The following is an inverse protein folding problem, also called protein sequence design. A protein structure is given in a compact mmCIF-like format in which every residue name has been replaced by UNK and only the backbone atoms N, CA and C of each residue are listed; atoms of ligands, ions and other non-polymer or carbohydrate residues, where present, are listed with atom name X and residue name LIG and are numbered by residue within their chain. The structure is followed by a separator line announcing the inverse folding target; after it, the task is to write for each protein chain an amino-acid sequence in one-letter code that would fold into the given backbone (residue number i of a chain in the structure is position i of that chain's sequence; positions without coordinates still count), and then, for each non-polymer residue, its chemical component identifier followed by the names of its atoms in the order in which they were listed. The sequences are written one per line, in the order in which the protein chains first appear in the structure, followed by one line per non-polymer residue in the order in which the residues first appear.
data_IF_410661514188
#
_entry.id   IF_410661514188
#
_cell.length_a   1.000
_cell.length_b   1.000
_cell.length_c   1.000
_cell.angle_alpha   90.00
_cell.angle_beta   90.00
_cell.angle_gamma   90.00
#
_symmetry.space_group_name_H-M   'P 1'
#
loop_
_entity.id
_entity.type
_entity.pdbx_description
1 polymer ?
#
# COMPACT_ATOMS: atom_id res chain seq x y z
N UNK A 1 11.52 11.02 -13.33
CA UNK A 1 11.36 9.53 -12.88
C UNK A 1 11.29 9.91 -11.30
N UNK A 2 10.22 9.19 -11.20
CA UNK A 2 9.29 9.03 -9.54
C UNK A 2 9.90 8.08 -8.41
N UNK A 3 9.44 7.88 -7.51
CA UNK A 3 9.67 6.49 -6.69
C UNK A 3 8.19 6.12 -6.82
N UNK A 4 8.23 4.80 -6.37
CA UNK A 4 7.17 3.61 -6.17
C UNK A 4 7.21 3.22 -4.85
N UNK A 5 6.07 2.96 -4.47
CA UNK A 5 6.03 2.17 -3.09
C UNK A 5 4.81 1.10 -3.64
N UNK A 6 5.35 0.55 -3.77
CA UNK A 6 4.51 -1.12 -3.33
C UNK A 6 4.39 -1.87 -2.22
N UNK A 7 2.74 -1.90 -1.38
CA UNK A 7 1.98 -2.60 -0.09
C UNK A 7 1.32 -3.65 -0.81
N UNK A 8 1.64 -4.68 -0.03
CA UNK A 8 0.84 -6.06 0.03
C UNK A 8 0.69 -6.27 1.34
N UNK A 9 -0.93 -6.71 1.50
CA UNK A 9 -1.50 -6.53 2.77
C UNK A 9 -2.20 -8.24 3.07
N UNK A 10 -1.86 -8.93 1.64
CA UNK A 10 -2.14 -10.33 1.66
C UNK A 10 -1.51 -10.80 2.76
N UNK A 11 -2.86 -11.70 3.09
CA UNK A 11 -1.73 -12.92 4.68
C UNK A 11 -1.18 -14.02 4.18
N UNK A 12 -0.01 -13.63 4.72
CA UNK A 12 1.06 -14.72 4.71
C UNK A 12 2.16 -14.36 3.42
N UNK A 13 1.78 -12.94 3.04
CA UNK A 13 2.65 -12.31 1.97
C UNK A 13 2.45 -10.41 2.27
N UNK A 14 2.73 -10.51 3.45
CA UNK A 14 2.21 -8.72 3.28
C UNK A 14 4.45 -8.34 3.17
N UNK A 15 4.66 -6.98 2.53
CA UNK A 15 5.68 -6.82 2.15
C UNK A 15 5.26 -4.98 1.92
N UNK A 16 6.40 -4.82 1.82
CA UNK A 16 6.63 -2.82 1.59
C UNK A 16 7.67 -2.68 0.87
N UNK A 17 7.85 -2.36 -0.53
CA UNK A 17 8.81 -2.34 -1.28
C UNK A 17 8.38 -1.21 -1.82
N UNK A 18 10.03 -0.22 -2.10
CA UNK A 18 10.44 1.12 -2.70
C UNK A 18 10.92 0.55 -4.21
N UNK A 19 10.53 1.05 -5.09
CA UNK A 19 11.06 1.18 -6.42
C UNK A 19 11.64 2.14 -6.68
N UNK A 20 12.89 2.65 -6.72
CA UNK A 20 14.03 3.85 -6.98
C UNK A 20 15.24 3.10 -7.87
N UNK A 21 14.99 4.48 -9.10
CA UNK A 21 16.03 4.36 -10.01
C UNK A 21 16.19 2.43 -10.52
N UNK A 22 15.37 1.98 -11.16
CA UNK A 22 15.23 0.81 -11.28
C UNK A 22 15.53 -0.42 -10.24
N UNK A 23 15.70 0.03 -8.94
CA UNK A 23 16.00 -0.85 -7.64
C UNK A 23 15.04 -1.10 -6.82
N UNK A 24 14.86 -2.96 -6.24
CA UNK A 24 13.54 -2.86 -5.38
C UNK A 24 14.38 -2.81 -4.02
N UNK A 25 13.80 -2.15 -2.83
CA UNK A 25 14.29 -1.83 -1.58
C UNK A 25 13.19 -2.55 -0.72
N UNK A 26 13.26 -3.83 0.31
CA UNK A 26 12.39 -3.80 1.58
C UNK A 26 12.72 -2.96 2.04
N UNK A 27 11.57 -2.11 2.65
CA UNK A 27 11.25 -0.89 3.47
C UNK A 27 10.09 -0.99 4.15
N UNK A 28 9.91 -2.80 4.99
CA UNK A 28 8.56 -3.09 5.97
C UNK A 28 9.01 -2.28 7.09
N UNK A 29 10.45 -2.18 7.39
CA UNK A 29 11.24 -1.80 8.48
C UNK A 29 10.59 -0.67 8.80
N UNK A 30 10.36 0.22 7.67
CA UNK A 30 10.20 1.68 8.27
C UNK A 30 8.24 2.46 8.31
N UNK A 31 7.57 0.91 8.21
CA UNK A 31 6.62 0.66 9.16
C UNK A 31 6.25 1.12 10.93
N UNK A 32 5.99 2.15 11.09
CA UNK A 32 5.28 2.66 12.62
C UNK A 32 5.05 1.60 13.35
N UNK A 33 5.73 1.49 14.53
CA UNK A 33 5.44 0.04 15.39
C UNK A 33 3.79 0.16 15.88
N UNK A 34 2.98 1.08 15.38
CA UNK A 34 1.70 1.68 16.29
C UNK A 34 0.76 1.23 14.71
N UNK A 35 1.27 1.42 13.58
CA UNK A 35 0.35 1.34 12.16
C UNK A 35 -0.28 0.30 12.36
N UNK A 36 -1.30 0.21 11.62
CA UNK A 36 -2.40 -0.96 11.13
C UNK A 36 -2.27 -1.21 9.73
N UNK A 37 -1.92 -2.80 9.15
CA UNK A 37 -2.31 -3.06 7.87
C UNK A 37 -3.92 -2.32 7.35
N UNK A 38 -3.77 -1.99 6.06
CA UNK A 38 -5.15 -1.70 5.29
C UNK A 38 -5.53 -3.40 4.96
N UNK A 39 -7.04 -2.97 5.20
CA UNK A 39 -8.31 -4.03 4.38
C UNK A 39 -9.46 -3.16 4.54
N UNK A 40 -9.56 -3.92 3.21
CA UNK A 40 -10.68 -3.58 2.34
C UNK A 40 -12.20 -4.09 2.46
N UNK A 41 -13.14 -3.79 3.75
CA UNK A 41 -14.78 -4.21 3.83
C UNK A 41 -15.25 -4.02 2.99
N UNK A 42 -16.75 -4.73 2.73
CA UNK A 42 -18.05 -4.61 2.70
C UNK A 42 -18.47 -3.74 2.41
N UNK A 43 -18.79 -2.66 2.04
CA UNK A 43 -19.12 -1.12 1.35
C UNK A 43 -18.58 -0.38 1.72
N UNK A 44 -18.58 0.73 1.89
CA UNK A 44 -17.79 2.15 1.31
C UNK A 44 -16.27 2.29 2.47
N UNK A 45 -15.18 2.56 1.60
CA UNK A 45 -13.97 2.27 2.24
C UNK A 45 -13.71 3.74 2.06
N UNK A 46 -12.99 4.23 2.94
CA UNK A 46 -12.23 6.01 2.37
C UNK A 46 -10.81 6.03 2.92
N UNK A 47 -9.85 6.00 2.12
CA UNK A 47 -8.85 6.44 2.21
C UNK A 47 -8.12 7.36 2.10
N UNK A 48 -7.67 8.24 2.87
CA UNK A 48 -6.89 9.17 2.72
C UNK A 48 -5.51 9.30 2.79
N UNK A 49 -4.77 9.75 2.22
CA UNK A 49 -3.23 10.40 2.29
C UNK A 49 -2.79 11.11 2.26
N UNK A 50 -2.00 11.30 3.47
CA UNK A 50 -1.09 13.06 3.04
C UNK A 50 0.20 12.94 3.25
N UNK A 51 1.02 13.66 2.90
CA UNK A 51 2.52 13.68 3.08
C UNK A 51 2.80 15.01 3.58
N UNK A 52 3.75 15.05 4.29
CA UNK A 52 4.72 16.77 4.72
C UNK A 52 4.98 17.48 4.38
N UNK A 53 5.42 16.76 2.48
CA UNK A 53 5.59 17.60 1.60
C UNK A 53 5.75 16.62 0.49
N UNK A 54 5.25 17.50 -0.92
CA UNK A 54 5.18 17.00 -2.24
C UNK A 54 3.66 16.85 -2.39
N UNK A 55 2.67 16.87 -1.47
CA UNK A 55 1.52 15.75 -1.72
C UNK A 55 0.74 16.12 -2.58
N UNK A 56 0.91 17.39 -3.56
CA UNK A 56 0.48 17.48 -5.13
C UNK A 56 0.95 16.58 -5.91
N UNK A 57 2.11 15.62 -5.71
CA UNK A 57 2.55 15.32 -6.92
C UNK A 57 1.99 13.44 -6.41
N UNK A 58 1.05 12.83 -5.48
CA UNK A 58 1.66 11.58 -4.45
C UNK A 58 -0.25 11.03 -5.61
N UNK A 59 0.17 9.90 -6.29
CA UNK A 59 -0.53 9.18 -6.79
C UNK A 59 -0.69 7.44 -5.90
N UNK A 60 -2.15 7.49 -6.07
CA UNK A 60 -2.43 6.12 -5.20
C UNK A 60 -3.69 5.32 -5.95
N UNK A 61 -3.05 3.83 -5.69
CA UNK A 61 -3.88 2.93 -6.40
C UNK A 61 -4.00 1.76 -5.87
N UNK A 62 -5.59 1.23 -5.18
CA UNK A 62 -5.54 -0.04 -4.71
C UNK A 62 -5.99 -1.17 -5.87
N UNK A 63 -5.44 -2.24 -5.31
CA UNK A 63 -5.66 -3.32 -6.45
C UNK A 63 -6.17 -4.31 -5.38
N UNK A 64 -7.44 -4.87 -5.80
CA UNK A 64 -7.81 -5.96 -4.86
C UNK A 64 -8.42 -7.56 -5.76
N UNK A 65 -7.77 -8.20 -5.40
CA UNK A 65 -8.72 -9.57 -6.17
C UNK A 65 -10.30 -10.51 -5.37
N UNK A 66 -11.31 -9.66 -5.99
CA UNK A 66 -12.52 -10.11 -5.58
C UNK A 66 -12.79 -11.71 -5.24
N UNK A 67 -12.67 -12.57 -3.94
CA UNK A 67 -12.28 -13.69 -3.55
C UNK A 67 -14.10 -13.94 -3.43
N UNK A 68 -14.50 -14.30 -4.74
CA UNK A 68 -16.09 -14.93 -4.72
C UNK A 68 -15.92 -16.49 -3.88
N UNK A 69 -16.62 -16.51 -2.56
CA UNK A 69 -16.83 -17.85 -2.37
C UNK A 69 -17.93 -18.56 -2.95
N UNK A 70 -17.81 -19.14 -4.05
CA UNK A 70 -19.03 -20.32 -4.70
C UNK A 70 -19.62 -20.52 -3.61
N UNK A 71 -20.99 -20.06 -4.09
CA UNK A 71 -22.26 -20.74 -3.74
C UNK A 71 -21.80 -22.62 -4.13
#
# INVERSE_FOLDING_TARGET
MGDSIFISTIKGDKSIQLLREGVYYNIINCLDRDATWMFLRKGDNVFAFDAEEGGGNLFFRIINQVIYQGI
#
